data_IF_132268523871
#
_entry.id   IF_132268523871
#
_cell.length_a   1.000
_cell.length_b   1.000
_cell.length_c   1.000
_cell.angle_alpha   90.00
_cell.angle_beta   90.00
_cell.angle_gamma   90.00
#
_symmetry.space_group_name_H-M   'P 1'
#
loop_
_entity.id
_entity.type
_entity.pdbx_description
1 polymer ?
#
# COMPACT_ATOMS: atom_id res chain seq x y z
N UNK A 1 2.35 -22.09 24.26
CA UNK A 1 2.63 -21.97 23.28
C UNK A 1 2.56 -23.71 22.74
N UNK A 2 2.41 -23.75 21.84
CA UNK A 2 2.03 -25.02 21.39
C UNK A 2 3.27 -25.95 20.20
N UNK A 3 4.02 -26.59 20.92
CA UNK A 3 5.09 -27.06 19.69
C UNK A 3 4.85 -28.69 18.95
N UNK A 4 5.00 -28.99 17.73
CA UNK A 4 4.82 -30.58 17.63
C UNK A 4 5.90 -30.49 17.04
N UNK A 5 6.13 -32.01 16.80
CA UNK A 5 7.42 -32.50 16.44
C UNK A 5 6.70 -33.95 15.59
N UNK A 6 6.76 -33.75 13.88
CA UNK A 6 6.56 -35.33 13.14
C UNK A 6 7.72 -35.62 12.08
N UNK A 7 7.76 -36.29 12.12
CA UNK A 7 8.00 -37.71 13.22
C UNK A 7 8.68 -37.48 14.30
N UNK A 8 8.66 -38.47 15.09
CA UNK A 8 9.07 -38.14 16.56
C UNK A 8 10.49 -38.95 16.46
N UNK A 9 10.36 -39.63 15.65
CA UNK A 9 11.74 -40.98 15.42
C UNK A 9 12.29 -40.78 13.53
N UNK A 10 13.55 -40.31 13.52
CA UNK A 10 13.91 -40.16 12.46
C UNK A 10 15.24 -40.07 12.06
N UNK A 11 15.80 -40.65 11.29
CA UNK A 11 17.81 -40.94 10.67
C UNK A 11 18.15 -39.31 10.40
N UNK A 12 19.21 -39.24 10.86
CA UNK A 12 20.06 -37.78 10.16
C UNK A 12 19.74 -37.69 8.83
N UNK A 13 19.49 -36.50 8.55
CA UNK A 13 19.68 -35.57 6.95
C UNK A 13 20.75 -35.39 6.32
N UNK A 14 21.38 -35.58 5.87
CA UNK A 14 22.82 -34.62 5.17
C UNK A 14 23.01 -33.41 4.67
N UNK A 15 22.02 -32.74 4.93
CA UNK A 15 21.51 -30.83 5.09
C UNK A 15 21.39 -30.84 6.52
N UNK A 16 22.41 -29.96 6.59
CA UNK A 16 22.53 -28.78 7.71
C UNK A 16 21.14 -28.38 8.07
N UNK A 17 20.63 -28.76 9.42
CA UNK A 17 19.41 -27.62 9.77
C UNK A 17 20.19 -25.98 10.41
N UNK A 18 19.61 -24.96 9.59
CA UNK A 18 20.21 -23.62 9.97
C UNK A 18 20.06 -23.65 11.68
N UNK A 19 21.20 -23.05 12.32
CA UNK A 19 21.10 -22.51 13.72
C UNK A 19 19.52 -21.80 13.63
N UNK A 20 19.84 -20.63 12.39
CA UNK A 20 18.98 -19.25 12.57
C UNK A 20 18.49 -19.03 11.06
N UNK A 21 17.45 -18.93 10.89
CA UNK A 21 17.05 -18.75 9.65
C UNK A 21 17.03 -17.21 9.02
N UNK A 22 17.46 -17.24 8.13
CA UNK A 22 17.36 -15.66 7.56
C UNK A 22 15.84 -15.50 7.41
N UNK A 23 15.79 -14.21 7.91
CA UNK A 23 14.52 -13.59 7.43
C UNK A 23 13.79 -13.42 5.67
N UNK A 24 13.21 -13.56 5.91
CA UNK A 24 12.42 -13.68 4.06
C UNK A 24 12.43 -11.96 3.96
N UNK A 25 13.83 -11.52 3.13
CA UNK A 25 13.39 -10.49 2.40
C UNK A 25 11.94 -9.69 1.94
N UNK A 26 11.87 -8.55 2.41
CA UNK A 26 10.12 -8.17 1.95
C UNK A 26 10.61 -7.47 0.24
N UNK A 27 9.81 -7.82 -0.48
CA UNK A 27 9.58 -7.55 -1.82
C UNK A 27 9.64 -6.35 -2.30
N UNK A 28 10.68 -6.04 -3.13
CA UNK A 28 10.53 -4.77 -4.16
C UNK A 28 9.47 -4.28 -4.91
N UNK A 29 8.70 -3.62 -4.37
CA UNK A 29 7.97 -3.20 -5.03
C UNK A 29 6.57 -4.11 -5.09
N UNK A 30 5.56 -3.29 -5.21
CA UNK A 30 4.02 -4.31 -5.81
C UNK A 30 3.29 -4.07 -6.67
N UNK A 31 2.16 -4.76 -7.17
CA UNK A 31 1.31 -4.38 -8.36
C UNK A 31 -0.12 -4.41 -7.91
N UNK A 32 -0.61 -3.27 -8.71
CA UNK A 32 -1.71 -2.44 -8.10
C UNK A 32 -2.81 -3.33 -9.65
N UNK A 33 -3.38 -4.33 -8.98
CA UNK A 33 -4.20 -4.88 -9.91
C UNK A 33 -5.91 -4.49 -9.76
N UNK A 34 -6.48 -4.05 -11.10
CA UNK A 34 -7.90 -3.45 -11.16
C UNK A 34 -8.50 -3.94 -12.46
N UNK A 35 -10.07 -4.85 -12.31
CA UNK A 35 -10.43 -4.16 -13.99
C UNK A 35 -11.39 -3.33 -14.25
N UNK A 36 -11.41 -3.09 -15.35
CA UNK A 36 -12.26 -1.96 -16.70
C UNK A 36 -13.18 -2.60 -16.79
N UNK A 37 -14.52 -1.80 -16.31
CA UNK A 37 -15.57 -2.88 -17.35
C UNK A 37 -15.71 -1.97 -19.27
N UNK A 38 -14.92 -0.64 -18.65
CA UNK A 38 -14.82 0.28 -20.46
C UNK A 38 -13.80 0.77 -20.58
N UNK A 39 -13.27 1.38 -21.61
CA UNK A 39 -12.45 2.40 -21.65
C UNK A 39 -12.06 3.32 -20.96
N UNK A 40 -10.70 3.60 -20.38
CA UNK A 40 -10.94 4.69 -19.31
C UNK A 40 -9.47 5.32 -19.22
N UNK A 41 -9.66 6.35 -18.66
CA UNK A 41 -7.99 6.85 -18.29
C UNK A 41 -8.35 6.67 -16.66
N UNK A 42 -7.40 6.04 -16.19
CA UNK A 42 -7.27 5.46 -14.57
C UNK A 42 -6.03 6.59 -13.79
N UNK A 43 -6.35 7.46 -12.94
CA UNK A 43 -5.51 8.16 -12.21
C UNK A 43 -5.48 7.08 -10.46
N UNK A 44 -4.60 7.01 -10.39
CA UNK A 44 -4.48 6.72 -8.85
C UNK A 44 -3.24 7.59 -7.61
N UNK A 45 -4.24 7.43 -7.27
CA UNK A 45 -3.32 8.57 -6.31
C UNK A 45 -2.27 8.00 -5.04
N UNK A 46 -1.58 8.30 -4.94
CA UNK A 46 -1.03 8.09 -3.54
C UNK A 46 -0.81 8.61 -2.41
N UNK A 47 -1.73 8.33 -1.45
CA UNK A 47 -1.93 9.32 -0.06
C UNK A 47 -1.30 7.91 0.72
N UNK A 48 -0.37 9.25 1.79
CA UNK A 48 0.54 9.03 2.88
C UNK A 48 -0.54 8.92 4.68
N UNK A 49 -0.50 7.96 4.66
CA UNK A 49 -1.56 7.94 6.47
C UNK A 49 -0.52 8.42 7.42
N UNK A 50 -0.72 9.64 7.74
CA UNK A 50 -0.16 10.86 9.10
C UNK A 50 -1.25 10.55 10.05
N UNK A 51 -0.52 10.80 11.33
CA UNK A 51 -0.93 11.27 12.52
C UNK A 51 -1.82 12.54 12.16
N UNK A 52 -2.58 12.79 12.60
CA UNK A 52 -3.82 14.30 12.87
C UNK A 52 -4.59 14.29 14.07
N UNK A 53 -5.10 15.50 14.28
CA UNK A 53 -5.77 15.88 15.29
C UNK A 53 -7.56 16.14 15.17
N UNK A 54 -8.18 15.71 15.58
CA UNK A 54 -9.82 16.12 15.16
C UNK A 54 -10.21 17.93 15.35
N UNK A 55 -10.56 18.15 14.54
CA UNK A 55 -10.60 20.06 15.00
C UNK A 55 -12.32 19.73 14.03
N UNK A 56 -12.95 20.16 14.87
CA UNK A 56 -14.39 20.47 14.75
C UNK A 56 -14.70 18.31 13.81
N UNK A 57 -15.53 18.77 12.69
CA UNK A 57 -15.21 17.45 11.96
C UNK A 57 -14.27 16.67 10.85
N UNK A 58 -12.99 17.44 11.34
CA UNK A 58 -11.96 17.44 10.08
C UNK A 58 -10.80 17.00 11.07
N UNK A 59 -10.08 15.87 10.13
CA UNK A 59 -8.83 15.63 10.62
C UNK A 59 -7.52 16.32 10.09
N UNK A 60 -7.16 17.36 10.87
CA UNK A 60 -6.18 18.46 10.79
C UNK A 60 -4.53 18.33 11.18
N UNK A 61 -2.97 18.80 10.84
CA UNK A 61 -2.38 18.49 11.33
C UNK A 61 -2.03 18.67 13.31
N UNK A 62 -1.38 17.74 13.71
CA UNK A 62 -1.12 18.04 15.14
C UNK A 62 -0.23 19.28 15.10
N UNK A 63 -0.67 20.65 16.10
CA UNK A 63 -0.04 21.07 16.37
C UNK A 63 0.69 21.44 18.03
N UNK A 64 0.83 22.90 18.55
CA UNK A 64 0.81 22.95 19.56
C UNK A 64 -0.54 22.84 20.78
N UNK A 65 -1.52 23.87 19.86
CA UNK A 65 -2.80 24.21 20.20
C UNK A 65 -3.80 23.07 20.13
N UNK A 66 -3.39 21.97 19.25
CA UNK A 66 -4.13 20.62 19.15
C UNK A 66 -4.20 19.55 19.70
N UNK A 67 -2.76 19.35 20.21
CA UNK A 67 -2.24 18.07 20.67
C UNK A 67 -2.73 17.22 21.60
N UNK A 68 -3.56 17.89 22.42
CA UNK A 68 -5.06 17.40 23.69
C UNK A 68 -6.18 16.33 23.13
N UNK A 69 -6.33 16.97 21.68
CA UNK A 69 -8.02 16.61 21.18
C UNK A 69 -7.51 15.02 20.26
N UNK A 70 -8.60 15.11 20.09
CA UNK A 70 -8.38 12.78 19.77
C UNK A 70 -7.94 12.76 18.78
N UNK A 71 -7.14 11.69 18.53
CA UNK A 71 -6.50 11.64 17.56
C UNK A 71 -6.97 11.16 15.98
N UNK A 72 -7.24 10.92 15.30
CA UNK A 72 -7.35 11.08 13.97
C UNK A 72 -6.38 10.41 12.33
N UNK A 73 -6.67 9.79 11.45
CA UNK A 73 -5.74 9.52 10.52
C UNK A 73 -5.96 10.56 9.33
N UNK A 74 -4.92 11.29 9.26
CA UNK A 74 -5.11 11.93 7.97
C UNK A 74 -4.32 11.75 6.99
N UNK A 75 -5.20 11.43 5.82
CA UNK A 75 -4.48 10.81 4.35
C UNK A 75 -3.56 12.37 3.13
N UNK A 76 -2.89 12.39 3.18
CA UNK A 76 -1.95 13.07 2.35
C UNK A 76 -1.19 13.11 1.07
N UNK A 77 -1.77 13.14 0.12
CA UNK A 77 -1.60 13.31 -1.26
C UNK A 77 -0.10 13.50 -1.38
N UNK A 78 0.48 12.06 -2.12
CA UNK A 78 2.04 12.19 -2.56
C UNK A 78 2.24 12.70 -3.70
N UNK A 79 0.99 11.98 -4.71
CA UNK A 79 1.14 12.09 -6.02
C UNK A 79 0.49 11.11 -6.65
N UNK A 80 0.62 11.39 -7.60
CA UNK A 80 -0.34 10.31 -8.18
C UNK A 80 0.24 9.76 -10.26
N UNK A 81 -0.21 8.33 -10.05
CA UNK A 81 0.47 8.02 -11.73
C UNK A 81 -1.37 7.88 -12.16
N UNK A 82 -0.92 8.06 -13.96
CA UNK A 82 -2.08 8.30 -14.80
C UNK A 82 -1.47 7.20 -15.52
N UNK A 83 -2.69 6.69 -15.95
CA UNK A 83 -2.50 5.47 -17.24
C UNK A 83 -3.52 6.18 -18.30
N UNK A 84 -3.78 6.48 -19.79
CA UNK A 84 -4.52 7.11 -20.31
C UNK A 84 -5.23 5.67 -21.27
N UNK A 85 -5.96 5.73 -22.06
CA UNK A 85 -6.79 5.43 -23.02
C UNK A 85 -6.47 3.39 -22.61
N UNK A 86 -6.25 3.07 -21.50
CA UNK A 86 -6.40 2.03 -20.74
C UNK A 86 -7.78 1.13 -21.31
N UNK A 87 -7.98 -0.20 -21.77
CA UNK A 87 -8.54 -0.78 -22.81
C UNK A 87 -9.36 -1.40 -21.50
N UNK A 88 -10.33 -1.93 -21.22
CA UNK A 88 -11.16 -2.87 -20.56
C UNK A 88 -10.65 -4.07 -20.55
N UNK A 89 -10.84 -4.99 -19.64
CA UNK A 89 -10.65 -6.06 -18.75
C UNK A 89 -9.44 -6.18 -17.63
N UNK A 90 -9.36 -6.85 -17.02
CA UNK A 90 -8.32 -7.01 -15.77
C UNK A 90 -6.71 -6.30 -16.72
N UNK A 91 -6.42 -5.08 -15.67
CA UNK A 91 -4.95 -4.63 -15.67
C UNK A 91 -4.64 -4.45 -14.75
N UNK A 92 -3.49 -5.03 -14.48
CA UNK A 92 -1.84 -4.46 -13.75
C UNK A 92 -1.18 -3.76 -13.96
N UNK A 93 -1.03 -2.64 -13.03
CA UNK A 93 -0.01 -1.32 -12.83
C UNK A 93 1.16 -1.84 -12.19
N UNK A 94 2.47 -2.35 -12.44
CA UNK A 94 3.60 -2.27 -11.95
C UNK A 94 3.86 -0.65 -10.51
N UNK A 95 4.53 -1.27 -9.32
CA UNK A 95 4.41 0.27 -8.78
C UNK A 95 5.79 -0.19 -7.77
N UNK A 96 6.94 0.58 -7.92
CA UNK A 96 8.03 0.11 -7.35
C UNK A 96 8.24 0.84 -5.99
N UNK A 97 7.03 1.71 -5.82
CA UNK A 97 7.67 2.95 -4.29
C UNK A 97 8.01 4.07 -4.68
N UNK A 98 7.81 4.40 -5.91
CA UNK A 98 8.45 5.68 -6.86
C UNK A 98 7.29 6.55 -7.32
N UNK A 99 7.23 7.73 -7.54
CA UNK A 99 6.47 8.55 -8.42
C UNK A 99 7.37 9.36 -9.27
N UNK A 100 7.56 8.56 -10.58
CA UNK A 100 8.36 9.55 -11.41
C UNK A 100 10.03 9.12 -10.54
N UNK A 101 10.97 10.17 -10.57
CA UNK A 101 12.01 9.63 -10.28
C UNK A 101 12.19 9.76 -8.93
N UNK A 102 11.19 10.34 -8.38
CA UNK A 102 11.36 10.62 -6.58
C UNK A 102 10.53 9.18 -5.77
N UNK A 103 11.26 8.87 -4.93
CA UNK A 103 11.29 7.69 -4.17
C UNK A 103 10.04 8.34 -2.83
N UNK A 104 9.34 7.30 -2.23
CA UNK A 104 8.33 7.58 -1.65
C UNK A 104 9.30 7.02 0.14
N UNK A 105 8.85 8.16 1.22
CA UNK A 105 9.43 7.57 2.52
C UNK A 105 8.50 6.78 2.89
N UNK A 106 9.46 5.60 3.90
CA UNK A 106 8.63 4.64 5.02
C UNK A 106 7.56 5.26 5.12
N UNK A 107 6.84 4.44 5.37
CA UNK A 107 5.42 4.70 6.33
C UNK A 107 4.35 3.82 5.70
N UNK A 108 2.96 4.28 6.44
CA UNK A 108 1.95 3.76 6.10
C UNK A 108 1.50 4.57 4.61
N UNK A 109 0.25 3.92 3.53
CA UNK A 109 -0.23 4.79 2.69
C UNK A 109 -1.25 4.00 1.92
N UNK A 110 -2.08 4.36 1.24
CA UNK A 110 -3.22 3.79 0.66
C UNK A 110 -2.86 4.45 -0.84
N UNK A 111 -3.51 3.46 -1.80
CA UNK A 111 -4.13 3.82 -3.06
C UNK A 111 -5.33 3.90 -3.44
N UNK A 112 -5.70 5.25 -3.78
CA UNK A 112 -6.76 5.22 -4.49
C UNK A 112 -7.04 5.31 -5.57
N UNK A 113 -7.82 4.44 -6.10
CA UNK A 113 -8.24 4.33 -7.54
C UNK A 113 -9.11 4.93 -7.86
N UNK A 114 -8.88 5.82 -9.55
CA UNK A 114 -10.27 6.67 -10.12
C UNK A 114 -10.42 6.33 -11.57
N UNK A 115 -10.89 5.49 -12.22
CA UNK A 115 -11.27 5.23 -13.43
C UNK A 115 -12.26 6.84 -14.63
N UNK A 116 -12.21 7.28 -15.43
CA UNK A 116 -12.84 7.95 -16.08
C UNK A 116 -12.57 7.73 -17.20
N UNK A 117 -14.03 7.25 -18.20
CA UNK A 117 -14.21 7.54 -19.24
C UNK A 117 -15.56 8.48 -20.08
N UNK A 118 -14.84 9.37 -20.52
CA UNK A 118 -15.70 10.19 -21.17
C UNK A 118 -15.93 11.27 -19.76
N UNK A 119 -17.21 11.89 -19.77
CA UNK A 119 -17.52 12.29 -18.53
C UNK A 119 -18.00 11.52 -17.52
N UNK A 120 -17.80 10.43 -17.64
CA UNK A 120 -18.22 9.24 -16.61
C UNK A 120 -17.10 8.91 -15.71
N UNK A 121 -17.72 8.88 -14.01
CA UNK A 121 -16.22 8.49 -13.15
C UNK A 121 -17.04 7.30 -12.45
N UNK A 122 -16.09 6.36 -11.99
CA UNK A 122 -16.24 5.37 -11.53
C UNK A 122 -16.03 5.49 -9.99
N UNK A 123 -16.21 4.53 -9.28
CA UNK A 123 -16.26 4.94 -7.57
C UNK A 123 -14.66 4.71 -7.09
N UNK A 124 -13.96 5.51 -6.00
CA UNK A 124 -12.64 5.62 -5.77
C UNK A 124 -12.20 4.62 -4.58
N UNK A 125 -12.24 3.03 -4.94
CA UNK A 125 -11.72 2.20 -3.90
C UNK A 125 -10.60 2.85 -3.58
N UNK A 126 -10.01 2.70 -2.13
CA UNK A 126 -8.92 2.61 -1.47
C UNK A 126 -8.23 1.55 -0.98
N UNK A 127 -7.38 1.43 -0.81
CA UNK A 127 -6.47 0.12 -0.46
C UNK A 127 -5.17 0.20 -0.06
N UNK A 128 -4.72 -0.14 1.30
CA UNK A 128 -4.26 0.21 2.17
C UNK A 128 -2.60 -0.70 1.97
N UNK A 129 -1.20 -0.15 2.24
CA UNK A 129 -0.38 -0.41 1.60
C UNK A 129 0.61 -0.01 2.83
N UNK A 130 1.88 -0.54 2.69
CA UNK A 130 2.98 -0.14 3.63
C UNK A 130 4.64 0.13 3.09
N UNK A 131 5.23 1.09 2.99
CA UNK A 131 6.78 1.43 2.13
C UNK A 131 7.80 0.85 3.52
N UNK A 132 8.37 0.27 4.05
CA UNK A 132 9.53 -0.60 4.68
C UNK A 132 10.87 -0.03 3.96
N UNK A 133 11.83 -0.16 4.63
CA UNK A 133 12.77 0.47 4.65
C UNK A 133 13.64 -0.58 3.81
N UNK A 134 14.46 -0.83 3.32
CA UNK A 134 15.25 -1.84 2.26
C UNK A 134 16.05 -2.17 3.46
#
# INVERSE_FOLDING_TARGET
SAVKLKPKKFRVSGKATAKSAARKRTPRGTRIRFNLNTKATVTIWIEQKLKGRKAGKKCVRPTAKNKRKKACSRFVRRGKLVRKNLAAGKRTVAFSGRIGRKALKPGNYRVVLQARAGSDKSNQPARPFRIVRR
#
